data_IF_832847217199
#
_entry.id   IF_832847217199
#
_cell.length_a   1.000
_cell.length_b   1.000
_cell.length_c   1.000
_cell.angle_alpha   90.00
_cell.angle_beta   90.00
_cell.angle_gamma   90.00
#
_symmetry.space_group_name_H-M   'P 1'
#
loop_
_entity.id
_entity.type
_entity.pdbx_description
1 polymer ?
#
# COMPACT_ATOMS: atom_id res chain seq x y z
N UNK A 1 -23.01 -24.55 11.47
CA UNK A 1 -21.75 -24.57 12.39
C UNK A 1 -20.87 -24.81 11.53
N UNK A 2 -20.56 -25.04 10.49
CA UNK A 2 -19.49 -25.29 9.97
C UNK A 2 -18.27 -24.15 9.38
N UNK A 3 -19.02 -23.01 9.29
CA UNK A 3 -18.23 -21.96 8.95
C UNK A 3 -17.12 -21.24 9.93
N UNK A 4 -17.19 -21.40 11.35
CA UNK A 4 -16.64 -20.82 12.36
C UNK A 4 -15.26 -21.61 12.60
N UNK A 5 -14.96 -23.27 12.72
CA UNK A 5 -14.36 -23.90 12.36
C UNK A 5 -13.08 -23.92 11.33
N UNK A 6 -13.77 -23.24 10.60
CA UNK A 6 -12.70 -23.22 8.89
C UNK A 6 -11.93 -22.02 9.06
N UNK A 7 -12.90 -20.87 9.84
CA UNK A 7 -12.09 -19.70 10.04
C UNK A 7 -11.06 -19.38 11.12
N UNK A 8 -11.62 -20.47 12.02
CA UNK A 8 -10.34 -20.61 13.25
C UNK A 8 -9.54 -20.81 12.66
N UNK A 9 -9.12 -22.15 11.55
CA UNK A 9 -8.26 -22.83 11.08
C UNK A 9 -7.27 -21.99 10.18
N UNK A 10 -7.98 -21.14 9.38
CA UNK A 10 -7.12 -20.17 8.62
C UNK A 10 -6.70 -19.15 9.69
N UNK A 11 -7.35 -18.22 10.79
CA UNK A 11 -7.02 -17.44 11.70
C UNK A 11 -5.76 -17.88 12.39
N UNK A 12 -5.84 -19.19 12.68
CA UNK A 12 -4.32 -19.25 13.16
C UNK A 12 -3.54 -19.79 12.42
N UNK A 13 -3.19 -20.01 11.14
CA UNK A 13 -2.40 -20.74 10.52
C UNK A 13 -1.91 -18.84 10.16
N UNK A 14 -2.63 -17.83 10.26
CA UNK A 14 -2.25 -16.26 9.53
C UNK A 14 -1.79 -15.89 10.75
N UNK A 15 -2.07 -16.39 12.43
CA UNK A 15 -1.65 -15.76 13.25
C UNK A 15 0.17 -16.60 13.41
N UNK A 16 0.15 -18.02 13.64
CA UNK A 16 1.61 -18.36 13.66
C UNK A 16 2.38 -17.79 12.43
N UNK A 17 1.86 -17.44 11.23
CA UNK A 17 2.78 -17.27 10.63
C UNK A 17 3.21 -15.08 10.57
N UNK A 18 2.35 -14.68 11.49
CA UNK A 18 2.49 -13.51 11.62
C UNK A 18 3.73 -12.90 12.77
N UNK A 19 4.39 -13.80 13.40
CA UNK A 19 5.49 -13.86 13.71
C UNK A 19 6.81 -12.79 12.91
N UNK A 20 6.86 -14.01 11.88
CA UNK A 20 7.42 -14.16 10.57
C UNK A 20 7.24 -13.08 9.58
N UNK A 21 5.93 -12.68 9.38
CA UNK A 21 5.80 -11.33 8.66
C UNK A 21 5.91 -10.27 8.93
N UNK A 22 6.03 -9.77 10.28
CA UNK A 22 6.75 -8.11 10.71
C UNK A 22 7.42 -8.53 12.15
N UNK A 23 8.50 -9.09 11.79
CA UNK A 23 9.73 -9.25 12.86
C UNK A 23 9.64 -8.26 14.16
N UNK A 24 9.69 -7.20 13.71
CA UNK A 24 10.04 -5.89 14.64
C UNK A 24 8.31 -4.80 14.37
N UNK A 25 7.64 -4.94 14.05
CA UNK A 25 6.73 -4.45 14.47
C UNK A 25 5.46 -4.74 14.79
N UNK A 26 5.12 -4.69 16.18
CA UNK A 26 4.05 -5.71 17.37
C UNK A 26 2.82 -4.93 16.68
N UNK A 27 2.42 -3.58 16.70
CA UNK A 27 0.96 -3.11 16.37
C UNK A 27 1.12 -3.36 14.77
N UNK A 28 1.82 -2.78 13.95
CA UNK A 28 1.10 -3.94 12.60
C UNK A 28 1.08 -5.31 12.81
N UNK A 29 1.04 -6.23 12.86
CA UNK A 29 1.25 -7.74 13.13
C UNK A 29 -0.32 -7.58 13.68
N UNK A 30 -0.38 -6.98 15.01
CA UNK A 30 -2.03 -6.87 15.48
C UNK A 30 -3.06 -6.16 14.43
N UNK A 31 -2.80 -5.24 13.84
CA UNK A 31 -3.77 -4.85 12.85
C UNK A 31 -3.74 -5.57 11.41
N UNK A 32 -3.15 -6.87 10.69
CA UNK A 32 -2.87 -7.33 9.99
C UNK A 32 -3.94 -8.76 10.38
N UNK A 33 -3.95 -9.22 12.13
CA UNK A 33 -4.47 -10.21 11.97
C UNK A 33 -5.90 -9.84 12.41
N UNK A 34 -6.35 -8.98 12.86
CA UNK A 34 -7.66 -8.58 13.23
C UNK A 34 -8.11 -7.82 11.51
N UNK A 35 -7.81 -7.48 10.69
CA UNK A 35 -8.48 -7.36 9.34
C UNK A 35 -8.56 -8.37 8.80
N UNK A 36 -7.29 -9.84 8.42
CA UNK A 36 -7.53 -10.93 8.05
C UNK A 36 -8.91 -11.39 8.61
N UNK A 37 -9.00 -11.76 10.09
CA UNK A 37 -10.40 -11.82 10.96
C UNK A 37 -11.57 -11.71 10.20
N UNK A 38 -11.89 -9.97 9.69
CA UNK A 38 -12.66 -9.61 9.07
C UNK A 38 -12.60 -9.90 7.58
N UNK A 39 -11.67 -9.68 6.73
CA UNK A 39 -12.13 -10.28 5.61
C UNK A 39 -12.88 -11.34 5.36
N UNK A 40 -11.88 -12.55 6.26
CA UNK A 40 -12.38 -14.05 6.10
C UNK A 40 -13.76 -14.23 6.68
N UNK A 41 -14.64 -12.97 7.27
CA UNK A 41 -15.71 -13.33 7.73
C UNK A 41 -16.85 -12.73 6.53
N UNK A 42 -16.48 -11.30 5.66
CA UNK A 42 -17.00 -10.60 4.34
C UNK A 42 -17.29 -11.24 3.21
N UNK A 43 -16.22 -12.62 3.00
CA UNK A 43 -16.03 -13.66 2.08
C UNK A 43 -16.21 -14.94 1.96
N UNK A 44 -16.73 -15.40 3.35
CA UNK A 44 -17.15 -16.82 3.27
C UNK A 44 -17.78 -17.40 2.17
N UNK A 45 -17.17 -18.54 1.26
CA UNK A 45 -18.17 -18.83 0.42
C UNK A 45 -17.92 -20.55 0.93
N UNK A 46 -19.16 -20.83 1.11
CA UNK A 46 -19.96 -22.54 1.63
C UNK A 46 -19.73 -23.29 1.02
N UNK A 47 -18.87 -23.83 0.56
CA UNK A 47 -17.85 -25.01 -0.27
C UNK A 47 -16.93 -25.64 0.67
N UNK A 48 -17.24 -26.94 1.19
CA UNK A 48 -16.33 -27.26 2.51
C UNK A 48 -15.09 -27.93 1.81
N UNK A 49 -14.99 -28.30 0.47
CA UNK A 49 -14.23 -29.35 -0.10
C UNK A 49 -13.02 -28.39 -0.20
N UNK A 50 -13.86 -27.27 -0.72
CA UNK A 50 -12.45 -26.40 -1.41
C UNK A 50 -12.07 -25.36 0.00
N UNK A 51 -12.73 -25.18 0.92
CA UNK A 51 -12.10 -24.86 2.30
C UNK A 51 -10.92 -25.17 2.77
N UNK A 52 -10.95 -27.00 2.71
CA UNK A 52 -10.11 -28.21 2.86
C UNK A 52 -8.67 -27.78 2.49
N UNK A 53 -9.01 -27.70 0.83
CA UNK A 53 -8.08 -27.44 -0.53
C UNK A 53 -7.19 -25.91 -0.12
N UNK A 54 -7.69 -25.14 0.36
CA UNK A 54 -7.51 -23.84 0.57
C UNK A 54 -6.23 -23.69 1.81
N UNK A 55 -6.86 -24.31 3.10
CA UNK A 55 -6.21 -24.36 4.13
C UNK A 55 -4.73 -25.11 3.93
N UNK A 56 -4.63 -26.17 3.15
CA UNK A 56 -3.43 -27.11 2.84
C UNK A 56 -3.08 -26.27 1.87
N UNK A 57 -3.17 -25.57 1.03
CA UNK A 57 -2.35 -24.86 -0.21
C UNK A 57 -1.77 -23.78 0.76
N UNK A 58 -2.72 -22.49 1.45
CA UNK A 58 -2.18 -21.84 2.43
C UNK A 58 -0.89 -22.09 3.06
N UNK A 59 -1.08 -23.07 3.68
CA UNK A 59 -0.40 -23.33 4.62
C UNK A 59 1.23 -23.92 4.01
N UNK A 60 1.30 -24.61 2.79
CA UNK A 60 2.23 -25.53 2.39
C UNK A 60 3.31 -24.17 1.66
N UNK A 61 2.12 -23.00 1.44
CA UNK A 61 2.63 -21.56 0.28
C UNK A 61 3.63 -20.41 1.57
N UNK A 62 2.46 -20.79 2.69
CA UNK A 62 3.57 -19.53 3.61
C UNK A 62 4.64 -20.12 4.70
N UNK A 63 4.42 -21.70 4.67
CA UNK A 63 5.91 -22.32 4.56
C UNK A 63 6.79 -22.39 3.83
N UNK A 64 6.92 -22.29 2.22
CA UNK A 64 7.46 -21.83 1.59
C UNK A 64 8.20 -21.08 1.36
N UNK A 65 7.19 -19.42 1.67
CA UNK A 65 7.63 -17.91 1.99
C UNK A 65 8.46 -17.97 3.18
N UNK A 66 8.32 -18.34 4.31
CA UNK A 66 9.14 -17.76 5.25
C UNK A 66 10.44 -19.00 5.99
N UNK A 67 10.11 -20.26 5.51
CA UNK A 67 11.26 -21.15 5.12
C UNK A 67 11.52 -21.68 6.63
N UNK A 68 10.02 -21.44 7.16
CA UNK A 68 9.40 -22.27 8.48
C UNK A 68 9.08 -24.03 8.28
N UNK A 69 9.60 -24.93 8.79
CA UNK A 69 8.82 -25.86 8.57
C UNK A 69 7.71 -26.20 9.79
N UNK A 70 6.71 -26.65 9.55
CA UNK A 70 5.02 -26.80 10.67
C UNK A 70 5.59 -27.59 11.46
N UNK A 71 6.55 -28.85 11.28
CA UNK A 71 6.72 -29.71 12.35
C UNK A 71 7.54 -29.71 13.46
N UNK A 72 8.56 -28.29 13.31
CA UNK A 72 9.08 -27.89 14.63
C UNK A 72 8.96 -27.28 15.92
N UNK A 73 7.15 -27.02 15.39
CA UNK A 73 6.73 -26.49 16.48
C UNK A 73 5.32 -27.18 16.93
N UNK A 74 5.37 -28.56 17.13
CA UNK A 74 4.12 -29.08 17.75
C UNK A 74 4.04 -28.85 19.37
N UNK A 75 3.44 -28.35 20.17
CA UNK A 75 3.41 -28.43 22.06
C UNK A 75 2.30 -29.31 21.94
N UNK A 76 2.30 -30.44 22.35
CA UNK A 76 1.04 -30.85 23.20
C UNK A 76 0.24 -29.47 24.34
N UNK A 77 -0.71 -29.78 24.17
CA UNK A 77 -1.95 -28.92 25.00
C UNK A 77 -2.03 -29.86 26.11
N UNK A 78 -0.99 -29.54 27.24
CA UNK A 78 -1.18 -29.78 28.86
C UNK A 78 -2.45 -28.64 29.13
N UNK A 79 -3.67 -28.34 29.38
CA UNK A 79 -4.43 -27.16 30.20
C UNK A 79 -3.92 -27.51 30.91
N UNK A 80 -3.55 -25.78 31.75
CA UNK A 80 -3.69 -25.32 32.71
C UNK A 80 -4.99 -24.41 33.09
N UNK A 81 -5.98 -24.43 33.86
CA UNK A 81 -6.94 -24.29 34.39
C UNK A 81 -6.60 -23.53 35.39
N UNK A 82 -6.54 -21.89 35.27
CA UNK A 82 -6.70 -21.05 36.83
C UNK A 82 -8.00 -20.57 36.83
N UNK A 83 -8.48 -20.73 37.88
CA UNK A 83 -9.91 -20.09 37.70
C UNK A 83 -9.62 -18.86 38.42
N UNK A 84 -10.16 -17.36 38.16
CA UNK A 84 -10.67 -16.86 39.96
C UNK A 84 -11.44 -15.83 39.22
N UNK A 85 -12.35 -15.95 40.44
CA UNK A 85 -13.65 -15.34 40.36
C UNK A 85 -13.33 -14.00 40.79
N UNK A 86 -14.20 -13.15 40.72
CA UNK A 86 -14.43 -11.42 41.43
C UNK A 86 -15.35 -10.86 40.29
N UNK A 87 -17.15 -10.91 40.46
CA UNK A 87 -17.91 -9.80 41.06
C UNK A 87 -17.89 -8.68 40.40
N UNK A 88 -19.15 -8.44 39.88
CA UNK A 88 -19.23 -7.11 39.85
C UNK A 88 -19.87 -5.97 40.86
N UNK A 89 -20.23 -4.74 40.38
CA UNK A 89 -21.89 -4.16 40.67
C UNK A 89 -22.34 -3.14 39.65
N UNK A 90 -23.03 -3.62 38.80
CA UNK A 90 -23.86 -2.64 37.93
C UNK A 90 -23.93 -0.80 38.43
N UNK A 91 -24.04 -0.08 37.63
CA UNK A 91 -24.87 1.08 37.70
C UNK A 91 -25.27 1.77 36.44
N UNK A 92 -26.60 1.41 36.38
CA UNK A 92 -27.99 1.99 35.81
C UNK A 92 -27.96 3.70 36.07
N UNK A 93 -28.29 3.84 35.30
CA UNK A 93 -29.35 5.12 35.47
C UNK A 93 -29.68 6.23 34.11
N UNK A 94 -30.76 6.80 33.78
CA UNK A 94 -31.08 7.21 32.54
C UNK A 94 -31.73 8.82 32.71
N UNK A 95 -32.32 9.19 31.72
CA UNK A 95 -33.15 10.28 31.15
C UNK A 95 -32.14 11.34 30.60
N UNK A 96 -32.61 12.35 29.32
CA UNK A 96 -33.74 12.60 28.94
C UNK A 96 -33.26 13.44 27.96
N UNK A 97 -34.29 13.62 26.92
CA UNK A 97 -34.66 14.38 25.55
C UNK A 97 -34.59 16.33 25.99
N UNK A 98 -33.75 17.06 25.52
CA UNK A 98 -33.76 18.53 25.14
C UNK A 98 -33.35 19.07 23.64
N UNK A 99 -35.22 19.28 23.01
CA UNK A 99 -34.99 19.70 22.37
C UNK A 99 -34.16 21.85 21.95
N UNK A 100 -34.05 21.64 20.88
CA UNK A 100 -33.59 23.12 20.95
C UNK A 100 -33.59 23.60 19.06
N UNK A 101 -34.72 24.53 18.83
CA UNK A 101 -34.87 24.88 17.42
C UNK A 101 -34.06 26.07 17.38
N UNK A 102 -33.44 26.70 16.36
CA UNK A 102 -33.47 27.82 15.86
C UNK A 102 -33.53 27.73 14.27
N UNK A 103 -33.94 28.26 13.78
CA UNK A 103 -34.43 29.47 12.63
C UNK A 103 -33.12 30.40 12.69
N UNK A 104 -32.45 30.61 11.62
CA UNK A 104 -33.19 30.49 9.86
C UNK A 104 -32.05 31.30 8.92
N UNK A 105 -31.31 30.70 8.13
CA UNK A 105 -31.43 31.57 6.67
C UNK A 105 -30.57 31.24 5.27
N UNK A 106 -31.39 31.73 4.56
CA UNK A 106 -31.14 31.07 2.91
C UNK A 106 -30.62 30.99 2.12
N UNK A 107 -30.10 29.98 1.64
CA UNK A 107 -29.37 29.36 0.80
C UNK A 107 -29.78 27.61 0.88
N UNK A 108 -30.65 27.31 1.40
CA UNK A 108 -30.95 25.38 0.48
C UNK A 108 -31.41 25.17 -0.40
N UNK A 109 -30.52 24.48 -1.16
CA UNK A 109 -30.84 23.29 -2.12
C UNK A 109 -32.07 22.36 -1.62
N UNK A 110 -33.29 22.31 -1.60
CA UNK A 110 -34.40 21.55 -1.35
C UNK A 110 -33.72 20.28 -1.93
N UNK A 111 -33.78 19.61 -0.52
CA UNK A 111 -33.06 17.93 -0.28
C UNK A 111 -34.12 17.16 -0.78
N UNK A 112 -34.46 16.51 -2.01
CA UNK A 112 -35.13 15.46 -2.56
C UNK A 112 -34.85 14.44 -1.09
N UNK A 113 -35.92 13.53 -1.20
CA UNK A 113 -36.43 12.45 -0.09
C UNK A 113 -35.21 11.43 -0.75
N UNK A 114 -34.65 11.68 -1.49
CA UNK A 114 -33.31 10.25 -1.70
C UNK A 114 -32.07 10.99 -1.23
N UNK A 115 -31.93 12.52 -1.45
CA UNK A 115 -31.14 12.51 -0.69
C UNK A 115 -31.01 13.04 0.96
N UNK A 116 -32.23 13.24 1.71
CA UNK A 116 -32.52 12.91 3.26
C UNK A 116 -32.57 11.74 3.21
N UNK A 117 -32.84 10.85 2.42
CA UNK A 117 -32.57 9.35 3.17
C UNK A 117 -30.87 8.44 2.94
N UNK A 118 -29.46 9.84 2.28
CA UNK A 118 -28.79 9.51 2.45
C UNK A 118 -28.19 9.60 2.97
N UNK A 119 -28.19 10.90 3.57
CA UNK A 119 -28.16 11.70 4.86
C UNK A 119 -28.62 10.85 6.44
N UNK A 120 -29.46 10.33 6.00
CA UNK A 120 -30.24 9.96 7.66
C UNK A 120 -29.32 8.48 7.90
N UNK A 121 -28.80 7.66 6.79
CA UNK A 121 -27.99 6.95 6.82
C UNK A 121 -26.52 7.08 7.62
N UNK A 122 -25.89 8.34 7.55
CA UNK A 122 -24.60 8.74 7.88
C UNK A 122 -24.86 10.42 8.42
N UNK A 123 -25.68 10.05 9.82
CA UNK A 123 -25.49 11.40 10.38
C UNK A 123 -24.27 12.31 10.62
N UNK A 124 -24.77 13.31 10.21
CA UNK A 124 -23.49 14.17 10.42
C UNK A 124 -22.24 14.18 10.42
N UNK A 125 -21.69 13.31 9.19
CA UNK A 125 -20.36 13.09 9.93
C UNK A 125 -19.17 14.31 8.74
N UNK A 126 -18.67 14.61 9.19
CA UNK A 126 -17.64 15.75 8.84
C UNK A 126 -16.96 15.02 7.67
N UNK A 127 -16.46 15.83 7.02
CA UNK A 127 -15.17 15.59 6.03
C UNK A 127 -14.21 14.60 6.58
N UNK A 128 -13.68 14.84 7.64
CA UNK A 128 -12.81 13.86 8.26
C UNK A 128 -13.41 12.30 8.52
N UNK A 129 -14.79 12.49 8.79
CA UNK A 129 -15.54 10.83 9.32
C UNK A 129 -15.61 10.16 8.08
N UNK A 130 -16.03 10.91 6.65
CA UNK A 130 -16.06 10.08 5.22
C UNK A 130 -14.72 9.77 4.98
N UNK A 131 -13.55 10.19 5.81
CA UNK A 131 -11.82 9.40 5.45
C UNK A 131 -12.32 8.86 7.08
N UNK A 132 -12.75 8.45 7.69
CA UNK A 132 -12.78 7.77 9.22
C UNK A 132 -12.81 6.10 8.22
N UNK A 133 -11.95 5.26 9.20
CA UNK A 133 -11.43 3.84 8.35
C UNK A 133 -12.55 3.11 8.58
N UNK A 134 -13.51 3.17 7.11
CA UNK A 134 -14.08 2.24 6.73
C UNK A 134 -13.55 0.67 6.82
N UNK A 135 -12.65 0.35 6.88
CA UNK A 135 -12.10 -1.00 7.19
C UNK A 135 -11.25 -0.96 5.81
N UNK A 136 -10.40 -1.92 5.70
CA UNK A 136 -8.96 -2.29 5.05
C UNK A 136 -9.47 -3.19 3.80
N UNK A 137 -9.88 -2.60 2.61
CA UNK A 137 -9.88 -3.18 1.81
C UNK A 137 -9.78 -4.22 0.75
N UNK A 138 -8.06 -4.25 0.47
CA UNK A 138 -7.36 -5.63 0.55
C UNK A 138 -5.94 -5.55 1.03
N UNK A 139 -5.09 -6.76 1.88
CA UNK A 139 -4.00 -7.11 1.99
C UNK A 139 -3.14 -7.80 0.94
N UNK A 140 -2.29 -6.40 0.35
CA UNK A 140 -1.29 -7.10 -0.50
C UNK A 140 0.16 -7.29 0.08
N UNK A 141 0.62 -8.42 0.60
CA UNK A 141 1.54 -9.26 1.86
C UNK A 141 3.05 -9.54 0.31
N UNK A 142 3.03 -9.30 -0.83
CA UNK A 142 3.65 -10.32 -1.68
C UNK A 142 5.29 -9.38 -1.61
N UNK A 143 5.59 -8.26 -0.97
CA UNK A 143 6.45 -7.66 -0.73
C UNK A 143 7.39 -8.12 1.08
N UNK A 144 8.60 -8.55 0.66
CA UNK A 144 9.59 -9.06 1.92
C UNK A 144 9.93 -8.23 3.03
N UNK A 145 10.17 -7.08 2.30
CA UNK A 145 10.87 -6.00 3.06
C UNK A 145 9.75 -4.84 3.12
N UNK A 146 10.25 -3.68 3.61
CA UNK A 146 9.34 -2.36 3.58
C UNK A 146 9.30 -1.71 2.57
N UNK A 147 8.74 -1.45 2.19
CA UNK A 147 7.75 -0.68 0.89
C UNK A 147 8.19 0.59 1.21
N UNK A 148 8.60 1.38 0.29
CA UNK A 148 9.27 2.83 0.23
C UNK A 148 8.08 3.82 -0.63
N UNK A 149 7.54 3.18 -1.15
CA UNK A 149 6.46 4.52 -1.81
C UNK A 149 5.17 3.68 -2.57
N UNK A 150 4.10 4.14 -2.35
CA UNK A 150 3.25 3.71 -3.13
C UNK A 150 2.43 4.67 -3.90
N UNK A 151 2.41 4.49 -5.60
CA UNK A 151 1.19 5.74 -6.02
C UNK A 151 0.42 5.02 -7.48
N UNK A 152 -0.67 5.44 -7.06
CA UNK A 152 -1.41 5.34 -7.97
C UNK A 152 -1.21 5.59 -9.65
N UNK A 153 -1.78 4.95 -10.68
CA UNK A 153 -1.32 5.07 -12.10
C UNK A 153 -2.36 6.49 -12.42
N UNK A 154 -1.87 7.61 -13.16
CA UNK A 154 -2.26 9.00 -13.80
C UNK A 154 -3.88 8.63 -14.06
N UNK A 155 -4.56 9.20 -13.07
CA UNK A 155 -6.04 9.05 -13.70
C UNK A 155 -6.70 7.80 -13.75
N UNK A 156 -6.30 6.58 -12.84
CA UNK A 156 -6.39 5.29 -12.63
C UNK A 156 -6.54 4.77 -11.49
N UNK A 157 -7.75 4.54 -11.19
CA UNK A 157 -8.09 4.13 -9.62
C UNK A 157 -8.10 2.96 -9.81
N UNK A 158 -7.87 2.57 -10.55
CA UNK A 158 -7.97 0.87 -10.63
C UNK A 158 -5.86 0.03 -10.10
N UNK A 159 -5.08 0.81 -10.80
CA UNK A 159 -4.20 0.48 -10.68
C UNK A 159 -3.18 1.03 -9.59
N UNK A 160 -2.32 0.43 -9.03
CA UNK A 160 -1.79 0.77 -7.94
C UNK A 160 -0.10 0.32 -7.93
N UNK A 161 0.73 1.01 -8.22
CA UNK A 161 2.31 0.82 -7.63
C UNK A 161 2.40 0.87 -6.79
N UNK A 162 3.32 -0.65 -6.08
CA UNK A 162 4.33 -0.66 -4.66
C UNK A 162 5.84 -0.67 -4.94
N UNK A 163 6.62 0.26 -4.68
CA UNK A 163 8.08 -0.62 -4.48
C UNK A 163 8.87 -0.59 -3.09
N UNK A 164 9.78 -1.97 -3.10
CA UNK A 164 10.19 -1.82 -1.70
C UNK A 164 11.69 -1.93 -1.72
N UNK A 165 11.89 -2.21 -0.18
CA UNK A 165 13.35 -2.25 0.22
C UNK A 165 13.83 -4.11 -0.36
N UNK A 166 13.12 -5.01 -0.99
CA UNK A 166 13.64 -6.23 -1.33
C UNK A 166 13.78 -6.21 -2.93
N UNK A 167 14.28 -5.15 -3.75
CA UNK A 167 14.58 -4.32 -4.78
C UNK A 167 13.35 -4.99 -6.11
N UNK A 168 12.02 -5.17 -5.48
CA UNK A 168 11.27 -5.23 -6.55
C UNK A 168 10.06 -3.85 -6.36
N UNK A 169 9.70 -4.58 -7.08
CA UNK A 169 8.41 -3.59 -7.67
C UNK A 169 6.75 -4.31 -7.89
N UNK A 170 5.54 -4.18 -7.16
CA UNK A 170 4.40 -4.46 -7.87
C UNK A 170 3.49 -3.79 -8.18
N UNK A 171 2.80 -4.32 -9.41
CA UNK A 171 1.07 -3.34 -9.94
C UNK A 171 0.05 -4.25 -9.56
N UNK A 172 -0.57 -3.87 -8.89
CA UNK A 172 -1.81 -4.08 -8.15
C UNK A 172 -2.90 -3.69 -8.28
N UNK A 173 -4.02 -4.48 -8.94
CA UNK A 173 -5.03 -3.93 -9.09
C UNK A 173 -6.03 -3.70 -8.11
N UNK A 174 -6.46 -2.38 -7.69
CA UNK A 174 -7.35 -2.50 -6.66
C UNK A 174 -8.85 -2.24 -6.64
N UNK A 175 -9.32 -2.33 -7.91
CA UNK A 175 -10.39 -2.22 -8.43
C UNK A 175 -11.74 -3.99 -8.67
N UNK A 176 -10.42 -5.08 -8.74
CA UNK A 176 -10.74 -6.05 -9.72
C UNK A 176 -11.41 -6.80 -8.00
N UNK A 177 -12.27 -7.74 -8.30
CA UNK A 177 -12.79 -8.61 -7.35
C UNK A 177 -12.63 -10.13 -7.22
N UNK A 178 -11.34 -10.87 -6.47
CA UNK A 178 -10.81 -9.76 -5.32
C UNK A 178 -10.20 -9.16 -6.12
N UNK A 179 -9.38 -8.15 -5.31
CA UNK A 179 -8.70 -7.12 -5.74
C UNK A 179 -6.79 -8.13 -5.41
N UNK A 180 -5.70 -7.91 -7.11
CA UNK A 180 -5.06 -8.75 -6.67
C UNK A 180 -3.61 -8.20 -7.46
N UNK A 181 -2.76 -8.97 -7.32
CA UNK A 181 -1.33 -8.35 -8.03
C UNK A 181 -0.80 -8.88 -9.16
N UNK A 182 -0.87 -8.06 -10.36
CA UNK A 182 -1.03 -8.00 -11.55
C UNK A 182 0.09 -8.27 -12.46
N UNK A 183 1.29 -8.31 -11.47
CA UNK A 183 2.80 -8.45 -11.49
C UNK A 183 3.68 -8.16 -10.95
N UNK A 184 4.78 -8.58 -11.51
CA UNK A 184 5.97 -8.39 -10.06
C UNK A 184 7.38 -8.33 -10.44
N UNK A 185 7.83 -6.84 -10.89
CA UNK A 185 9.19 -6.83 -11.61
C UNK A 185 10.46 -6.76 -10.74
N UNK A 186 11.34 -7.71 -11.32
CA UNK A 186 12.38 -8.19 -10.60
C UNK A 186 13.90 -6.76 -11.50
N UNK A 187 14.55 -6.73 -10.81
CA UNK A 187 16.01 -6.34 -11.63
C UNK A 187 16.74 -5.18 -11.36
N UNK A 188 16.21 -4.48 -10.13
CA UNK A 188 17.50 -3.80 -9.03
C UNK A 188 18.29 -4.44 -8.43
N UNK A 189 19.76 -4.32 -8.38
CA UNK A 189 20.20 -5.08 -7.12
C UNK A 189 20.32 -4.28 -5.67
N UNK A 190 19.54 -3.12 -5.92
CA UNK A 190 19.60 -2.54 -4.73
C UNK A 190 18.06 -2.02 -4.09
N UNK A 191 17.71 -1.74 -2.72
CA UNK A 191 16.45 -1.16 -1.91
C UNK A 191 15.95 -0.22 -3.32
N UNK A 192 14.63 -0.27 -4.04
CA UNK A 192 13.58 0.70 -4.95
C UNK A 192 13.15 1.83 -3.72
N UNK A 193 13.67 3.34 -4.12
CA UNK A 193 13.32 4.32 -3.24
C UNK A 193 12.20 5.35 -3.52
N UNK A 194 11.96 4.66 -4.81
CA UNK A 194 10.45 5.25 -5.63
C UNK A 194 10.36 5.18 -7.05
N UNK A 195 8.93 5.61 -7.55
CA UNK A 195 8.18 4.76 -8.71
C UNK A 195 7.66 5.84 -9.20
N UNK A 196 7.23 6.19 -10.30
CA UNK A 196 6.27 7.19 -11.53
C UNK A 196 5.86 6.67 -12.56
N UNK A 197 5.05 6.68 -12.42
CA UNK A 197 4.02 6.35 -13.78
C UNK A 197 4.00 7.72 -14.74
N UNK A 198 4.04 7.33 -16.36
CA UNK A 198 3.87 7.87 -17.27
C UNK A 198 2.80 8.68 -17.29
N UNK A 199 2.25 9.86 -18.18
CA UNK A 199 1.34 10.22 -18.14
C UNK A 199 0.12 9.44 -19.19
N UNK A 200 0.60 8.63 -20.00
CA UNK A 200 -0.47 7.49 -20.60
C UNK A 200 -0.54 5.95 -19.92
N UNK A 201 0.48 6.02 -18.65
CA UNK A 201 0.28 4.88 -17.69
C UNK A 201 0.86 3.29 -18.77
N UNK A 202 1.75 3.45 -19.64
CA UNK A 202 2.22 2.66 -20.38
C UNK A 202 3.67 2.41 -19.31
N UNK A 203 4.41 3.39 -18.92
CA UNK A 203 4.94 2.88 -18.80
C UNK A 203 5.51 3.51 -17.21
N UNK A 204 6.61 2.61 -17.09
CA UNK A 204 6.67 2.54 -15.00
C UNK A 204 8.47 3.24 -15.13
N UNK A 205 8.67 4.28 -14.53
CA UNK A 205 10.15 4.40 -14.19
C UNK A 205 10.04 4.09 -12.63
N UNK A 206 11.47 3.44 -12.39
CA UNK A 206 11.79 3.02 -10.55
C UNK A 206 13.41 3.69 -10.17
N UNK A 207 13.40 4.00 -9.42
CA UNK A 207 14.93 4.49 -8.96
C UNK A 207 14.90 3.86 -7.43
N UNK A 208 16.72 3.31 -7.59
CA UNK A 208 16.88 2.70 -6.82
C UNK A 208 18.30 3.03 -6.14
N UNK A 209 18.57 2.76 -4.56
CA UNK A 209 19.91 3.24 -4.14
C UNK A 209 21.25 1.86 -5.09
N UNK A 210 20.92 1.46 -5.94
CA UNK A 210 21.55 1.20 -6.64
C UNK A 210 22.45 1.43 -8.25
N UNK A 211 21.78 3.45 -8.01
CA UNK A 211 22.59 4.05 -8.91
C UNK A 211 21.98 4.10 -9.90
N UNK A 212 20.67 3.35 -10.30
CA UNK A 212 19.93 3.40 -11.31
C UNK A 212 18.36 3.65 -11.53
N UNK A 213 17.94 4.29 -12.68
CA UNK A 213 16.35 4.21 -13.00
C UNK A 213 16.01 2.82 -13.97
N UNK A 214 15.09 2.67 -13.55
CA UNK A 214 15.02 1.12 -14.67
C UNK A 214 13.35 2.04 -15.42
N UNK A 215 13.20 1.93 -16.63
CA UNK A 215 11.89 2.26 -17.45
C UNK A 215 11.26 1.03 -17.87
N UNK A 216 10.01 0.60 -17.08
CA UNK A 216 8.84 -0.19 -17.06
C UNK A 216 8.06 -0.61 -18.29
N UNK A 217 8.15 -1.25 -19.12
CA UNK A 217 6.49 -1.47 -20.11
C UNK A 217 5.83 -2.35 -19.58
N UNK A 218 4.39 -1.62 -18.98
CA UNK A 218 3.42 -2.27 -18.27
C UNK A 218 2.90 -3.02 -19.28
N UNK A 219 2.66 -2.75 -20.66
CA UNK A 219 1.77 -3.97 -21.58
C UNK A 219 2.32 -5.11 -22.03
N UNK A 220 4.07 -5.13 -21.93
CA UNK A 220 5.09 -6.05 -22.26
C UNK A 220 5.77 -6.74 -21.32
N UNK A 221 5.53 -5.80 -20.16
CA UNK A 221 6.09 -6.88 -18.97
C UNK A 221 7.49 -7.10 -18.91
N UNK A 222 8.18 -5.95 -19.40
CA UNK A 222 9.57 -5.68 -19.09
C UNK A 222 10.41 -4.90 -19.20
N UNK A 223 11.66 -4.72 -18.59
CA UNK A 223 12.49 -3.61 -18.90
C UNK A 223 12.94 -3.44 -19.92
N UNK A 224 12.73 -1.88 -20.23
CA UNK A 224 12.93 -1.59 -21.73
C UNK A 224 14.22 -0.58 -21.28
N UNK A 225 14.52 -0.04 -20.65
CA UNK A 225 15.50 0.64 -20.14
C UNK A 225 16.40 0.49 -18.96
N UNK A 226 18.13 0.28 -18.59
CA UNK A 226 18.32 1.14 -17.04
C UNK A 226 19.36 2.11 -17.93
N UNK A 227 18.71 3.40 -16.77
CA UNK A 227 19.52 4.28 -16.83
C UNK A 227 20.43 4.32 -15.68
N UNK A 228 21.58 4.82 -15.74
CA UNK A 228 22.85 4.67 -14.62
C UNK A 228 23.22 6.35 -14.46
N UNK A 229 22.99 6.77 -13.20
CA UNK A 229 23.48 8.12 -12.57
C UNK A 229 24.75 8.35 -13.12
N UNK A 230 25.37 9.63 -13.55
CA UNK A 230 26.41 9.92 -13.68
C UNK A 230 27.52 9.54 -13.14
N UNK A 231 27.56 9.26 -11.74
CA UNK A 231 28.87 8.91 -10.84
C UNK A 231 28.09 7.73 -10.24
N UNK A 232 26.91 7.13 -10.76
CA UNK A 232 26.74 5.65 -9.69
C UNK A 232 26.24 5.99 -8.45
N UNK A 233 26.20 7.30 -7.98
CA UNK A 233 25.35 7.35 -6.89
C UNK A 233 23.79 7.33 -6.63
N UNK A 234 23.43 6.47 -5.44
CA UNK A 234 22.38 6.15 -5.04
C UNK A 234 21.37 7.16 -5.61
N UNK A 235 20.28 6.31 -6.48
CA UNK A 235 19.05 7.41 -6.78
C UNK A 235 17.59 7.32 -5.48
N UNK A 236 17.61 8.49 -5.13
CA UNK A 236 16.49 8.77 -4.12
C UNK A 236 14.88 8.95 -4.76
N UNK A 237 15.05 9.91 -5.90
CA UNK A 237 13.53 10.03 -6.77
C UNK A 237 14.22 9.79 -7.80
N UNK A 238 13.07 9.92 -8.62
CA UNK A 238 12.26 10.06 -9.93
C UNK A 238 11.20 10.35 -10.82
N UNK A 239 10.70 11.22 -11.49
CA UNK A 239 9.78 12.17 -11.36
C UNK A 239 9.40 11.86 -13.57
N UNK A 240 8.59 11.78 -14.04
CA UNK A 240 8.12 11.79 -15.41
C UNK A 240 7.50 13.46 -15.25
N UNK A 241 8.17 13.93 -16.24
CA UNK A 241 8.12 15.08 -16.90
C UNK A 241 6.30 15.08 -17.18
N UNK A 242 5.26 16.04 -16.66
CA UNK A 242 3.64 15.54 -16.54
C UNK A 242 3.55 16.16 -17.81
N UNK A 243 3.83 16.92 -18.79
CA UNK A 243 3.30 17.61 -20.15
C UNK A 243 4.32 16.52 -21.17
N UNK A 244 5.51 15.92 -20.94
CA UNK A 244 6.79 15.43 -22.06
C UNK A 244 7.16 14.00 -21.56
N UNK A 245 5.98 12.95 -22.09
CA UNK A 245 6.56 11.74 -21.64
C UNK A 245 7.55 11.33 -21.81
N UNK A 246 8.27 11.74 -22.64
CA UNK A 246 9.69 11.28 -23.22
C UNK A 246 11.03 12.10 -22.12
N UNK A 247 10.77 12.63 -21.17
CA UNK A 247 12.23 13.27 -20.18
C UNK A 247 11.00 12.54 -18.80
N UNK A 248 12.58 12.46 -17.94
CA UNK A 248 12.16 11.63 -16.32
C UNK A 248 13.35 12.88 -15.60
N UNK A 249 12.74 13.06 -14.37
CA UNK A 249 14.20 13.50 -13.59
C UNK A 249 13.90 12.83 -12.93
N UNK A 250 15.24 12.82 -12.34
CA UNK A 250 15.94 11.76 -11.39
C UNK A 250 17.24 12.62 -10.13
N UNK A 251 16.76 12.45 -9.47
CA UNK A 251 17.88 13.04 -8.05
C UNK A 251 18.37 11.88 -7.16
N UNK A 252 19.48 12.23 -7.31
CA UNK A 252 20.66 11.51 -6.74
C UNK A 252 21.29 11.89 -4.94
N UNK A 253 21.80 11.25 -4.49
CA UNK A 253 22.83 11.47 -3.30
C UNK A 253 23.62 12.47 -3.30
N UNK A 254 24.45 12.36 -4.41
CA UNK A 254 25.52 13.36 -4.90
C UNK A 254 24.92 14.71 -4.71
N UNK A 255 23.21 15.03 -4.91
CA UNK A 255 22.85 16.20 -4.91
C UNK A 255 22.91 16.60 -6.43
N UNK A 256 22.80 15.68 -7.18
CA UNK A 256 22.09 16.12 -8.94
C UNK A 256 20.43 15.61 -8.85
N UNK A 257 20.45 16.62 -9.28
CA UNK A 257 18.93 17.01 -10.23
C UNK A 257 19.54 16.42 -11.78
N UNK A 258 19.00 15.34 -12.39
CA UNK A 258 19.52 14.97 -14.08
C UNK A 258 18.07 15.23 -14.50
N UNK A 259 18.16 15.65 -15.53
CA UNK A 259 16.56 15.01 -16.69
C UNK A 259 17.37 14.05 -17.79
N UNK A 260 16.52 12.78 -17.87
CA UNK A 260 17.16 12.07 -18.97
C UNK A 260 15.63 11.91 -20.06
N UNK A 261 16.71 11.51 -21.20
CA UNK A 261 15.18 11.20 -22.38
C UNK A 261 14.88 9.73 -22.04
N UNK A 262 13.82 9.58 -21.69
CA UNK A 262 13.11 8.05 -21.57
C UNK A 262 13.19 7.05 -22.79
N UNK A 263 13.40 7.65 -24.22
CA UNK A 263 12.54 6.94 -25.04
C UNK A 263 14.53 6.45 -25.53
N UNK A 264 15.86 7.10 -25.26
CA UNK A 264 16.93 7.16 -25.65
C UNK A 264 17.35 6.41 -24.58
N UNK A 265 17.28 6.96 -23.09
CA UNK A 265 18.04 6.60 -22.01
C UNK A 265 19.18 7.55 -21.75
N UNK A 266 19.40 8.57 -22.85
CA UNK A 266 20.37 9.42 -22.50
C UNK A 266 20.04 10.79 -21.48
N UNK A 267 21.15 11.31 -20.71
CA UNK A 267 21.40 12.84 -19.69
C UNK A 267 20.94 13.84 -21.09
N UNK A 268 19.97 14.51 -21.03
CA UNK A 268 19.80 15.90 -21.16
C UNK A 268 21.19 16.52 -21.31
N UNK A 269 21.66 17.02 -22.63
CA UNK A 269 22.76 18.42 -22.60
C UNK A 269 22.34 19.58 -21.61
N UNK A 270 22.94 20.03 -20.67
CA UNK A 270 22.50 20.97 -19.77
C UNK A 270 21.55 20.57 -19.00
N UNK A 271 20.99 19.62 -19.24
CA UNK A 271 19.48 19.25 -18.36
C UNK A 271 20.08 18.60 -16.51
N UNK A 272 21.35 19.47 -16.16
CA UNK A 272 21.45 19.03 -14.91
C UNK A 272 21.88 19.92 -14.00
N UNK A 273 21.44 19.83 -12.50
CA UNK A 273 21.38 21.15 -12.16
C UNK A 273 21.82 20.62 -10.77
N UNK A 274 23.28 20.85 -9.42
CA UNK A 274 23.54 20.52 -8.64
C UNK A 274 23.21 21.21 -7.26
N UNK A 275 22.29 20.40 -6.38
CA UNK A 275 21.30 21.21 -5.35
C UNK A 275 22.50 20.12 -4.26
N UNK A 276 22.66 21.26 -3.53
CA UNK A 276 23.51 21.41 -2.02
C UNK A 276 23.81 20.40 -1.08
N UNK A 277 22.82 19.22 -1.22
CA UNK A 277 22.89 18.12 -0.45
C UNK A 277 22.01 17.15 -1.49
N UNK A 278 21.80 15.64 -0.54
CA UNK A 278 21.16 14.19 -0.98
C UNK A 278 19.46 15.16 -1.82
N UNK A 279 19.32 14.86 -2.49
CA UNK A 279 18.19 14.74 -3.69
C UNK A 279 16.85 13.86 -3.20
N UNK A 280 16.47 14.17 -2.29
CA UNK A 280 15.40 12.91 -1.05
C UNK A 280 14.34 12.70 -1.99
N UNK A 281 13.59 14.26 -2.51
CA UNK A 281 12.02 14.17 -3.21
C UNK A 281 12.18 15.27 -4.49
N UNK A 282 11.62 14.70 -5.35
CA UNK A 282 11.18 15.74 -6.39
C UNK A 282 9.72 16.05 -7.22
N UNK A 283 9.12 17.33 -7.26
CA UNK A 283 8.07 17.57 -7.51
C UNK A 283 7.94 18.60 -8.57
N UNK A 284 7.14 18.54 -9.36
CA UNK A 284 7.09 18.98 -10.31
C UNK A 284 5.27 19.76 -10.48
N UNK A 285 5.44 20.96 -10.88
CA UNK A 285 3.98 22.01 -11.41
C UNK A 285 3.50 21.03 -12.15
N UNK A 286 2.23 20.81 -12.53
CA UNK A 286 1.34 20.89 -13.64
C UNK A 286 1.56 20.86 -14.96
N UNK A 287 2.19 22.15 -15.19
CA UNK A 287 2.18 22.56 -16.28
C UNK A 287 3.90 21.98 -17.06
N UNK A 288 4.96 21.35 -15.95
CA UNK A 288 5.74 20.56 -16.07
C UNK A 288 6.98 22.15 -16.16
N UNK A 289 6.60 23.39 -15.85
CA UNK A 289 7.52 24.66 -16.16
C UNK A 289 8.40 24.64 -14.49
N UNK A 290 7.98 24.28 -13.78
CA UNK A 290 8.88 24.31 -12.65
C UNK A 290 8.85 23.21 -11.34
N UNK A 291 10.19 22.69 -10.84
CA UNK A 291 10.33 21.30 -10.11
C UNK A 291 11.19 22.11 -9.03
N UNK A 292 10.55 21.15 -8.73
CA UNK A 292 11.19 21.63 -6.55
C UNK A 292 11.78 20.34 -6.32
N UNK A 293 12.70 20.26 -5.67
CA UNK A 293 13.82 19.30 -5.17
C UNK A 293 13.74 19.84 -3.66
N UNK A 294 13.77 18.53 -2.85
CA UNK A 294 13.62 18.70 -1.39
C UNK A 294 15.12 17.34 -1.04
N UNK A 295 16.07 18.63 0.01
CA UNK A 295 17.40 18.24 0.28
C UNK A 295 17.54 17.86 1.42
N UNK A 296 18.45 17.02 2.15
CA UNK A 296 18.51 16.21 3.67
C UNK A 296 19.05 17.81 4.41
N UNK A 297 19.95 18.95 3.49
CA UNK A 297 20.61 20.00 4.21
C UNK A 297 19.66 20.94 4.89
N UNK A 298 19.42 21.50 5.23
CA UNK A 298 18.94 22.26 6.23
C UNK A 298 20.00 23.98 5.58
N UNK A 299 19.12 24.96 5.37
CA UNK A 299 19.94 26.10 4.90
C UNK A 299 20.66 27.08 6.23
#
# INVERSE_FOLDING_TARGET
MAGSVWQQQVFAIDVRMNAHRVAKHANLRTLYIRRRNQLLRENSANNDALRKQYVKIRSHLLTQRYNVSLDAMSIHSKSRSVASVASTPDLNLSATNIWNEQVLSENEVVPTSRAEASRAIVGDTSIAENYAFAGVHHIFDQHTDAVSMIKFAHNDRARLCAVSHDHSMSVCNVASSPPSVEFVFQGHTAPVTGCDWSASNDLIATCSLDGSVRLWSVVDRVCLRVVQELCGHPVYSCLFHPVNNNLLLMGSSSGLVAVVNVSTGIHVKGGNCKVGGAVLCVAGDASGGLFWAGTDKVR
#
